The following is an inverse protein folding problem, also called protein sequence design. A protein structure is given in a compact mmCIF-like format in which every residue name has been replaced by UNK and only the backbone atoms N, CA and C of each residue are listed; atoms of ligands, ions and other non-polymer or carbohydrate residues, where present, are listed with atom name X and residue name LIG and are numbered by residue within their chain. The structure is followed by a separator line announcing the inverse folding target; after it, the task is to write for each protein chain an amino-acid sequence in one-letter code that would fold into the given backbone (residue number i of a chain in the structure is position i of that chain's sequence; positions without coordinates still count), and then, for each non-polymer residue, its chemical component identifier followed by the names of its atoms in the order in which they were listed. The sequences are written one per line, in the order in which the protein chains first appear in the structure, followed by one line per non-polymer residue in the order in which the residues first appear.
data_IF_536647635246
#
_entry.id   IF_536647635246
#
_cell.length_a   1.000
_cell.length_b   1.000
_cell.length_c   1.000
_cell.angle_alpha   90.00
_cell.angle_beta   90.00
_cell.angle_gamma   90.00
#
_symmetry.space_group_name_H-M   'P 1'
#
loop_
_entity.id
_entity.type
_entity.pdbx_description
1 polymer ?
#
# COMPACT_ATOMS: atom_id res chain seq x y z
N UNK A 1 -14.27 20.23 -7.80
CA UNK A 1 -13.89 21.07 -6.49
C UNK A 1 -12.47 21.03 -6.20
N UNK A 2 -12.02 21.96 -6.50
CA UNK A 2 -10.79 22.05 -6.34
C UNK A 2 -10.73 23.74 -5.32
N UNK A 3 -9.48 23.21 -4.80
CA UNK A 3 -9.60 24.31 -3.43
C UNK A 3 -8.64 24.32 -3.59
N UNK A 4 -7.93 25.89 -3.68
CA UNK A 4 -6.79 26.58 -3.92
C UNK A 4 -6.33 27.47 -2.70
N UNK A 5 -5.29 27.28 -1.87
CA UNK A 5 -5.24 27.97 -0.36
C UNK A 5 -4.12 28.93 -0.80
N UNK A 6 -4.22 30.22 -1.17
CA UNK A 6 -3.44 31.39 -0.91
C UNK A 6 -3.63 32.14 0.43
N UNK A 7 -2.32 32.24 0.97
CA UNK A 7 -1.95 33.00 2.17
C UNK A 7 -3.21 34.65 2.79
N UNK A 8 -3.48 34.53 3.86
CA UNK A 8 -3.05 35.20 4.84
C UNK A 8 -3.47 35.56 6.48
N UNK A 9 -2.60 35.63 6.71
CA UNK A 9 -2.90 35.76 8.43
C UNK A 9 -3.21 37.21 8.81
N UNK A 10 -3.49 37.04 10.08
CA UNK A 10 -4.17 38.34 10.97
C UNK A 10 -4.99 38.26 12.20
N UNK A 11 -3.88 38.68 12.93
CA UNK A 11 -4.46 38.51 14.75
C UNK A 11 -4.56 37.77 16.23
N UNK A 12 -3.61 37.45 16.53
CA UNK A 12 -3.44 36.94 17.89
C UNK A 12 -4.67 36.15 18.42
N UNK A 13 -5.45 36.31 17.92
CA UNK A 13 -6.56 35.34 18.49
C UNK A 13 -6.25 33.77 18.02
N UNK A 14 -5.80 33.63 16.83
CA UNK A 14 -5.81 32.15 16.48
C UNK A 14 -4.86 31.33 17.02
N UNK A 15 -3.41 32.52 17.23
CA UNK A 15 -2.50 31.34 17.79
C UNK A 15 -3.06 30.77 19.17
N UNK A 16 -4.19 31.22 20.12
CA UNK A 16 -4.70 29.97 21.13
C UNK A 16 -5.59 29.18 20.61
N UNK A 17 -6.18 29.46 19.25
CA UNK A 17 -7.00 28.14 18.49
C UNK A 17 -6.09 27.03 18.06
N UNK A 18 -4.73 27.36 17.33
CA UNK A 18 -3.96 26.54 16.85
C UNK A 18 -3.08 25.82 17.93
N UNK A 19 -2.82 26.05 19.16
CA UNK A 19 -2.41 25.75 20.30
C UNK A 19 -3.01 24.21 20.63
N UNK A 20 -4.67 24.49 21.06
CA UNK A 20 -5.64 23.70 20.86
C UNK A 20 -5.65 22.48 20.28
N UNK A 21 -5.46 22.85 18.81
CA UNK A 21 -5.51 22.04 17.97
C UNK A 21 -4.35 21.24 18.04
N UNK A 22 -2.81 21.44 18.03
CA UNK A 22 -1.76 20.96 18.26
C UNK A 22 -1.50 20.49 19.76
N UNK A 23 -2.69 20.46 20.75
CA UNK A 23 -2.50 19.64 21.61
C UNK A 23 -3.32 18.59 21.60
N UNK A 24 -4.18 18.25 20.27
CA UNK A 24 -4.31 17.09 19.60
C UNK A 24 -3.28 16.11 19.15
N UNK A 25 -2.54 16.79 18.64
CA UNK A 25 -1.24 16.48 17.94
C UNK A 25 -0.26 15.95 18.63
N UNK A 26 -0.34 15.49 19.91
CA UNK A 26 0.73 15.61 21.21
C UNK A 26 1.18 14.13 21.28
N UNK A 27 0.25 12.98 20.51
CA UNK A 27 0.61 11.44 20.17
C UNK A 27 0.91 11.11 18.36
N UNK A 28 0.81 12.75 17.58
CA UNK A 28 1.45 12.68 15.94
C UNK A 28 2.75 12.92 15.84
N UNK A 29 3.42 13.27 16.82
CA UNK A 29 4.19 14.43 16.50
C UNK A 29 5.74 13.28 17.10
N UNK A 30 4.92 12.19 17.42
CA UNK A 30 6.19 11.56 17.13
C UNK A 30 6.24 10.37 15.87
N UNK A 31 5.83 10.86 14.92
CA UNK A 31 5.35 10.17 13.51
C UNK A 31 6.27 9.91 12.72
N UNK A 32 7.20 11.10 12.32
CA UNK A 32 8.20 11.45 11.32
C UNK A 32 9.49 11.39 11.87
N UNK A 33 9.89 11.81 13.00
CA UNK A 33 11.23 11.85 13.30
C UNK A 33 11.71 11.10 14.68
N UNK A 34 12.47 10.40 15.02
CA UNK A 34 13.02 9.82 16.24
C UNK A 34 14.59 10.71 16.93
N UNK A 35 14.57 10.34 17.76
CA UNK A 35 16.10 10.95 18.66
C UNK A 35 16.87 9.76 18.19
N UNK A 36 17.70 10.04 17.90
CA UNK A 36 18.62 9.04 17.43
C UNK A 36 20.11 8.55 17.39
N UNK A 37 20.45 9.89 18.48
CA UNK A 37 21.78 10.23 18.77
C UNK A 37 21.47 11.54 19.82
N UNK A 38 22.36 10.99 21.40
CA UNK A 38 22.31 11.98 22.45
C UNK A 38 23.67 12.71 22.22
N UNK A 39 23.96 13.73 22.42
CA UNK A 39 25.24 14.39 22.62
C UNK A 39 26.07 14.51 21.70
N UNK A 40 25.70 14.27 20.31
CA UNK A 40 26.30 13.98 19.03
C UNK A 40 25.45 14.71 17.90
N UNK A 41 26.29 14.82 16.83
CA UNK A 41 26.10 15.70 16.04
C UNK A 41 26.34 15.35 14.72
N UNK A 42 25.68 15.37 13.44
CA UNK A 42 26.21 14.54 11.45
C UNK A 42 26.32 16.07 11.81
N UNK A 43 27.97 15.77 11.25
CA UNK A 43 28.71 17.06 10.34
C UNK A 43 28.72 17.01 9.43
N UNK A 44 28.91 15.86 8.41
CA UNK A 44 28.91 15.91 7.23
C UNK A 44 27.34 16.20 6.23
N UNK A 45 27.49 16.23 4.86
CA UNK A 45 25.80 16.80 4.42
C UNK A 45 25.21 17.57 4.95
N UNK A 46 25.17 19.01 6.01
CA UNK A 46 24.38 19.85 6.08
C UNK A 46 23.70 20.44 4.81
N UNK A 47 22.24 20.45 4.68
CA UNK A 47 21.16 20.96 3.59
C UNK A 47 21.51 22.35 3.83
N UNK A 48 21.48 22.56 4.85
CA UNK A 48 20.68 24.06 5.61
C UNK A 48 20.92 24.52 7.47
N UNK A 49 21.15 25.42 7.25
CA UNK A 49 20.86 25.92 9.17
C UNK A 49 20.31 27.07 9.45
N UNK A 50 19.55 26.83 10.28
CA UNK A 50 18.16 27.67 10.98
C UNK A 50 18.25 28.23 12.22
N UNK A 51 17.60 28.94 12.72
CA UNK A 51 17.50 29.69 14.11
C UNK A 51 15.93 28.97 14.51
N UNK A 52 15.83 28.74 15.55
CA UNK A 52 14.14 27.79 15.39
C UNK A 52 14.26 27.64 17.07
N UNK A 53 12.81 28.20 18.03
CA UNK A 53 12.60 27.79 18.92
C UNK A 53 12.36 26.48 19.50
N UNK A 54 12.26 25.77 18.91
CA UNK A 54 12.21 24.61 19.34
C UNK A 54 12.36 23.37 18.12
N UNK A 55 12.80 22.23 18.98
CA UNK A 55 13.67 20.89 17.79
C UNK A 55 12.13 20.79 17.01
N UNK A 56 11.09 21.00 17.11
CA UNK A 56 9.65 20.33 16.77
C UNK A 56 9.58 21.88 15.36
N UNK A 57 9.82 22.64 15.47
CA UNK A 57 10.42 23.69 14.51
C UNK A 57 11.15 23.15 13.21
N UNK A 58 12.45 22.87 13.73
CA UNK A 58 13.62 22.34 12.77
C UNK A 58 13.10 20.93 12.18
N UNK A 59 12.11 20.23 12.85
CA UNK A 59 11.60 18.81 12.20
C UNK A 59 10.23 19.05 11.12
N UNK A 60 10.27 20.38 11.34
CA UNK A 60 8.90 21.23 10.36
C UNK A 60 9.52 21.56 8.86
N UNK A 61 11.16 22.46 9.29
CA UNK A 61 11.97 22.38 8.29
C UNK A 61 12.12 21.21 7.16
N UNK A 62 12.48 20.61 7.73
CA UNK A 62 13.43 18.72 7.28
C UNK A 62 12.12 18.26 6.34
N UNK A 63 10.68 17.99 7.68
CA UNK A 63 9.46 17.45 6.78
C UNK A 63 8.91 18.26 5.36
N UNK A 64 8.64 19.86 5.90
CA UNK A 64 7.94 20.79 4.49
C UNK A 64 8.99 21.14 3.47
N UNK A 65 10.48 21.71 4.36
CA UNK A 65 10.43 22.89 3.09
C UNK A 65 11.64 22.05 2.57
N UNK A 66 12.51 20.46 3.48
CA UNK A 66 13.66 20.44 2.40
C UNK A 66 12.84 18.67 1.66
N UNK A 67 11.29 18.52 2.16
CA UNK A 67 10.86 17.34 1.67
C UNK A 67 11.22 16.16 2.01
N UNK A 68 11.39 15.13 1.00
CA UNK A 68 12.39 13.91 0.67
C UNK A 68 13.60 14.01 0.75
N UNK A 69 13.96 15.35 0.47
CA UNK A 69 15.48 15.57 0.54
C UNK A 69 16.24 15.54 2.51
N UNK A 70 15.85 15.39 3.57
CA UNK A 70 16.19 15.72 4.29
C UNK A 70 15.53 14.12 5.40
N UNK A 71 17.20 13.88 5.33
CA UNK A 71 17.31 12.46 6.43
C UNK A 71 16.41 12.67 7.67
N UNK A 72 16.76 13.94 8.20
CA UNK A 72 17.11 14.73 9.83
C UNK A 72 17.53 15.01 10.01
N UNK A 73 17.85 15.66 11.74
CA UNK A 73 18.50 16.78 11.49
C UNK A 73 18.98 17.21 12.68
N UNK A 74 20.26 18.08 12.74
CA UNK A 74 20.88 18.35 14.01
C UNK A 74 19.89 19.13 14.96
N UNK A 75 19.96 19.07 16.45
CA UNK A 75 19.37 19.88 17.10
C UNK A 75 19.93 20.75 18.45
N UNK A 76 19.90 21.67 19.03
CA UNK A 76 20.49 21.96 20.67
C UNK A 76 19.44 23.04 20.80
N UNK A 77 19.20 22.83 22.32
CA UNK A 77 18.21 24.41 22.69
C UNK A 77 19.44 25.28 22.61
N UNK A 78 18.70 26.78 22.96
CA UNK A 78 19.77 27.34 22.79
C UNK A 78 18.37 28.75 23.36
N UNK A 79 19.46 29.38 24.07
CA UNK A 79 18.99 30.85 24.73
C UNK A 79 19.73 31.96 24.17
N UNK A 80 20.74 31.70 23.69
CA UNK A 80 21.37 32.80 23.00
C UNK A 80 20.87 33.34 21.74
N UNK A 81 21.05 34.80 21.40
CA UNK A 81 20.30 35.69 20.30
C UNK A 81 21.30 34.59 18.94
N UNK A 82 20.80 34.97 17.85
CA UNK A 82 21.37 34.12 16.45
C UNK A 82 22.69 33.24 16.67
N UNK A 83 22.37 32.44 17.54
CA UNK A 83 22.76 30.86 17.46
C UNK A 83 22.40 30.02 17.00
N UNK A 84 23.19 29.54 15.72
CA UNK A 84 22.26 28.12 15.05
C UNK A 84 22.39 27.35 15.82
N UNK A 85 20.41 26.94 15.70
CA UNK A 85 20.62 25.95 17.08
C UNK A 85 19.71 23.99 16.24
N UNK A 86 19.81 24.41 15.20
CA UNK A 86 19.11 23.48 13.94
C UNK A 86 19.54 23.58 12.89
N UNK A 87 20.07 22.28 12.52
CA UNK A 87 20.75 21.87 10.63
C UNK A 87 20.08 20.47 10.20
N UNK A 88 20.06 20.76 9.14
CA UNK A 88 19.24 19.43 8.28
C UNK A 88 20.19 19.14 7.74
N UNK A 89 19.99 17.85 6.93
CA UNK A 89 21.25 16.80 6.84
C UNK A 89 20.38 16.27 5.52
N UNK A 90 21.28 16.01 4.85
CA UNK A 90 20.97 15.14 3.51
C UNK A 90 20.74 13.73 3.59
N UNK A 91 19.17 13.50 2.60
CA UNK A 91 18.73 11.83 2.48
C UNK A 91 20.17 11.22 2.00
N UNK A 92 21.18 10.64 2.44
CA UNK A 92 22.23 9.69 1.61
C UNK A 92 21.15 8.50 1.45
N UNK A 93 21.33 8.18 -0.10
CA UNK A 93 20.63 6.33 -0.11
C UNK A 93 20.81 5.55 0.97
N UNK A 94 20.03 4.96 1.98
CA UNK A 94 20.48 4.38 2.95
C UNK A 94 20.88 3.05 2.32
N UNK A 95 22.08 2.69 1.76
CA UNK A 95 22.79 1.65 1.70
C UNK A 95 23.40 1.79 3.49
N UNK A 96 23.06 0.43 3.75
CA UNK A 96 23.09 0.42 5.56
C UNK A 96 23.04 0.82 6.30
N UNK A 97 22.24 2.02 6.38
CA UNK A 97 21.71 2.49 7.92
C UNK A 97 22.65 3.27 8.70
N UNK A 98 24.34 3.12 8.80
CA UNK A 98 24.58 3.81 9.92
C UNK A 98 24.41 5.54 9.45
N UNK A 99 24.48 6.55 10.23
CA UNK A 99 24.31 7.70 10.12
C UNK A 99 25.66 8.14 11.22
N UNK A 100 26.71 8.23 10.85
CA UNK A 100 28.08 8.54 11.03
C UNK A 100 28.20 10.18 12.33
N UNK A 101 27.73 10.03 13.45
CA UNK A 101 27.26 11.18 14.06
C UNK A 101 28.98 11.38 14.91
N UNK A 102 29.02 12.82 14.89
CA UNK A 102 30.32 12.80 15.84
C UNK A 102 30.31 13.55 17.19
N UNK A 103 30.74 13.29 18.33
CA UNK A 103 30.77 13.60 19.54
C UNK A 103 30.81 15.13 19.60
N UNK A 104 29.62 15.79 20.51
CA UNK A 104 29.38 17.23 20.31
C UNK A 104 28.42 17.00 21.80
N UNK A 105 28.39 17.87 22.28
CA UNK A 105 27.87 18.17 23.72
C UNK A 105 27.01 18.95 23.12
N UNK A 106 25.49 18.19 24.02
CA UNK A 106 24.54 19.51 23.34
C UNK A 106 23.98 19.83 22.42
N UNK A 107 24.48 18.95 21.89
CA UNK A 107 23.79 18.72 20.22
C UNK A 107 23.03 16.96 20.66
N UNK A 108 21.75 17.46 19.42
CA UNK A 108 21.13 15.67 19.84
C UNK A 108 20.68 15.45 18.01
N UNK A 109 20.71 14.70 17.76
CA UNK A 109 20.59 14.01 16.02
C UNK A 109 19.17 13.43 16.20
N UNK A 110 18.24 14.38 15.06
CA UNK A 110 17.25 13.07 15.35
C UNK A 110 16.74 12.97 13.73
N UNK A 111 16.55 11.60 13.57
CA UNK A 111 16.75 10.99 12.42
C UNK A 111 15.21 10.42 11.79
N UNK A 112 15.27 10.99 10.26
CA UNK A 112 13.28 10.92 10.04
C UNK A 112 13.45 9.20 10.28
N UNK A 113 11.90 9.04 10.83
CA UNK A 113 11.49 7.52 10.81
C UNK A 113 11.10 7.33 9.25
N UNK A 114 12.12 6.00 8.55
CA UNK A 114 11.83 6.11 7.44
C UNK A 114 9.83 5.40 7.32
N UNK A 115 9.05 6.35 6.41
CA UNK A 115 7.77 5.54 6.38
C UNK A 115 8.41 4.63 5.71
N UNK A 116 8.74 3.28 5.97
CA UNK A 116 8.37 1.96 5.11
C UNK A 116 6.79 1.96 4.58
N UNK A 117 6.63 2.19 3.35
CA UNK A 117 5.42 2.72 3.04
C UNK A 117 5.17 0.85 3.16
N UNK A 118 4.21 0.80 4.27
CA UNK A 118 4.06 -1.28 4.55
C UNK A 118 3.67 -1.53 2.84
N UNK A 119 4.33 -2.64 2.57
CA UNK A 119 4.84 -3.14 1.17
C UNK A 119 3.08 -4.03 1.01
N UNK A 120 2.38 -4.44 1.90
CA UNK A 120 1.26 -5.06 2.47
C UNK A 120 0.16 -3.97 1.95
N UNK A 121 0.50 -2.81 1.79
CA UNK A 121 -1.16 -1.99 2.33
C UNK A 121 -0.62 -0.75 0.65
N UNK A 122 -1.96 -0.73 -0.47
CA UNK A 122 -2.81 -1.52 -0.57
C UNK A 122 -2.06 -3.58 -0.76
N UNK A 123 -3.14 -4.15 -0.22
CA UNK A 123 -2.37 -5.37 -0.82
C UNK A 123 -2.14 -5.66 -1.99
N UNK A 124 -0.95 -6.30 -2.27
CA UNK A 124 -0.50 -6.78 -3.78
C UNK A 124 -0.88 -8.05 -4.01
N UNK A 125 -1.61 -8.54 -2.91
CA UNK A 125 -1.72 -9.90 -3.39
C UNK A 125 -3.02 -9.79 -3.81
N UNK A 126 -3.83 -10.46 -4.69
CA UNK A 126 -5.19 -10.63 -5.15
C UNK A 126 -6.17 -11.71 -4.55
N UNK A 127 -5.62 -12.81 -4.76
CA UNK A 127 -6.55 -14.01 -3.63
C UNK A 127 -5.79 -14.79 -2.61
N UNK A 128 -4.90 -13.75 -1.89
CA UNK A 128 -4.04 -14.26 -0.78
C UNK A 128 -3.76 -13.52 0.39
N UNK A 129 -3.32 -13.81 0.79
CA UNK A 129 -2.53 -13.24 2.32
C UNK A 129 -1.17 -12.35 2.07
N UNK A 130 -0.93 -11.32 1.98
CA UNK A 130 0.31 -10.64 1.90
C UNK A 130 1.24 -10.96 3.17
N UNK A 131 2.39 -11.19 3.31
CA UNK A 131 3.31 -11.46 4.19
C UNK A 131 4.57 -10.85 3.76
N UNK A 132 5.48 -10.22 5.02
CA UNK A 132 6.49 -9.11 4.82
C UNK A 132 7.56 -10.38 5.21
N UNK A 133 9.01 -9.94 4.62
CA UNK A 133 9.84 -11.13 4.66
C UNK A 133 10.51 -10.19 5.89
N UNK A 134 10.76 -11.07 6.79
CA UNK A 134 11.21 -10.29 8.25
C UNK A 134 13.23 -10.29 8.05
N UNK A 135 14.09 -10.64 6.88
CA UNK A 135 14.93 -10.02 7.13
C UNK A 135 15.31 -9.14 5.98
N UNK A 136 14.17 -8.73 5.33
CA UNK A 136 14.17 -7.34 4.48
C UNK A 136 12.59 -6.94 4.25
N UNK A 137 12.39 -5.74 5.05
CA UNK A 137 10.65 -5.17 5.41
C UNK A 137 10.68 -4.91 3.93
N UNK A 138 11.63 -4.89 2.97
CA UNK A 138 10.62 -4.43 1.13
C UNK A 138 10.24 -5.39 0.73
N UNK A 139 10.41 -6.63 1.15
CA UNK A 139 10.54 -8.00 0.05
C UNK A 139 9.41 -8.57 0.89
N UNK A 140 8.26 -8.78 0.17
CA UNK A 140 7.13 -9.85 0.66
C UNK A 140 6.66 -10.69 -0.37
N UNK A 141 5.57 -11.88 0.55
CA UNK A 141 5.46 -13.12 -0.77
C UNK A 141 4.03 -13.04 -0.30
N UNK A 142 2.98 -13.60 -1.51
CA UNK A 142 1.76 -13.90 -1.24
C UNK A 142 1.13 -15.37 -0.70
N UNK A 143 0.78 -15.65 0.32
CA UNK A 143 -0.25 -16.98 0.07
C UNK A 143 -1.31 -16.79 0.04
N UNK A 144 -1.16 -17.68 -1.08
CA UNK A 144 -2.94 -17.56 -2.01
C UNK A 144 -3.71 -18.62 -1.47
N UNK A 145 -4.48 -18.22 -1.61
CA UNK A 145 -6.08 -18.76 -0.74
C UNK A 145 -6.36 -20.32 -1.84
N UNK A 146 -7.34 -21.11 -1.12
CA UNK A 146 -7.09 -22.32 -1.64
C UNK A 146 -7.17 -22.25 -3.37
N UNK A 147 -6.98 -22.96 -4.50
CA UNK A 147 -7.30 -23.01 -5.93
C UNK A 147 -7.01 -21.75 -6.50
N UNK A 148 -5.43 -20.90 -5.68
CA UNK A 148 -5.21 -19.72 -6.77
C UNK A 148 -3.65 -20.29 -6.31
N UNK A 149 -2.83 -19.84 -7.40
CA UNK A 149 -1.62 -19.53 -7.69
C UNK A 149 -1.03 -18.58 -8.36
N UNK A 150 0.35 -18.23 -8.38
CA UNK A 150 1.54 -17.25 -9.05
C UNK A 150 1.92 -16.39 -7.97
N UNK A 151 2.56 -15.22 -8.48
CA UNK A 151 3.53 -14.69 -7.54
C UNK A 151 2.33 -13.42 -6.28
N UNK A 152 1.61 -13.52 -6.80
CA UNK A 152 0.59 -12.21 -6.43
C UNK A 152 -0.80 -13.06 -6.33
N UNK A 153 -1.01 -14.53 -6.69
CA UNK A 153 -2.31 -15.25 -6.59
C UNK A 153 -3.08 -14.24 -7.49
N UNK A 154 -2.87 -14.14 -8.65
CA UNK A 154 -3.15 -13.73 -9.89
C UNK A 154 -4.20 -15.15 -10.43
N UNK A 155 -3.71 -16.26 -10.50
CA UNK A 155 -4.28 -17.31 -11.77
C UNK A 155 -4.82 -18.38 -10.58
N UNK A 156 -6.11 -18.78 -11.25
CA UNK A 156 -6.77 -19.83 -10.71
C UNK A 156 -6.16 -20.78 -11.00
N UNK A 157 -6.23 -22.22 -10.14
CA UNK A 157 -5.80 -23.59 -10.68
C UNK A 157 -6.87 -23.91 -11.06
N UNK A 158 -6.88 -24.85 -12.23
CA UNK A 158 -7.73 -25.49 -12.36
C UNK A 158 -7.28 -26.97 -12.25
N UNK A 159 -8.09 -27.96 -12.19
CA UNK A 159 -8.23 -29.72 -12.06
C UNK A 159 -8.76 -29.82 -13.08
N UNK A 160 -7.78 -30.60 -13.72
CA UNK A 160 -7.60 -31.18 -15.09
C UNK A 160 -8.94 -32.57 -15.53
N UNK A 161 -9.04 -33.21 -13.92
CA UNK A 161 -9.78 -34.26 -13.51
C UNK A 161 -11.51 -33.48 -13.50
N UNK A 162 -11.96 -32.97 -13.37
CA UNK A 162 -12.84 -32.25 -13.08
C UNK A 162 -13.44 -31.11 -14.29
N UNK A 163 -14.52 -31.87 -14.30
CA UNK A 163 -15.90 -31.31 -14.78
C UNK A 163 -16.59 -29.71 -14.71
N UNK A 164 -15.64 -28.96 -15.05
CA UNK A 164 -16.33 -27.82 -14.45
C UNK A 164 -17.59 -27.06 -14.73
N UNK A 165 -18.08 -28.37 -15.99
CA UNK A 165 -19.76 -27.87 -16.35
C UNK A 165 -20.59 -28.80 -15.79
N UNK A 166 -20.64 -29.72 -14.96
CA UNK A 166 -21.34 -30.94 -14.64
C UNK A 166 -22.25 -30.06 -14.15
N UNK A 167 -23.57 -30.34 -14.40
CA UNK A 167 -24.36 -30.10 -13.34
C UNK A 167 -24.61 -28.47 -13.29
N UNK A 168 -24.22 -27.91 -14.15
CA UNK A 168 -24.01 -25.53 -14.26
C UNK A 168 -25.44 -25.75 -15.20
N UNK A 169 -26.01 -24.56 -14.91
CA UNK A 169 -27.02 -23.51 -15.58
C UNK A 169 -26.96 -23.97 -17.45
N UNK A 170 -27.46 -24.27 -17.92
CA UNK A 170 -27.09 -24.27 -19.46
C UNK A 170 -28.39 -24.21 -20.47
N UNK A 171 -27.90 -23.27 -21.31
CA UNK A 171 -28.90 -22.09 -22.18
C UNK A 171 -28.37 -22.44 -24.20
N UNK A 172 -29.44 -22.08 -25.08
CA UNK A 172 -29.05 -22.51 -26.47
C UNK A 172 -30.23 -20.99 -26.90
N UNK A 173 -29.30 -20.95 -28.10
CA UNK A 173 -30.95 -19.87 -28.82
C UNK A 173 -31.91 -20.58 -29.32
N UNK A 174 -32.02 -21.96 -29.35
CA UNK A 174 -33.29 -22.81 -29.86
C UNK A 174 -32.82 -24.12 -28.58
N UNK A 175 -34.06 -24.80 -28.95
CA UNK A 175 -34.36 -26.19 -28.55
C UNK A 175 -35.61 -26.78 -28.80
N UNK A 176 -35.31 -28.32 -29.26
CA UNK A 176 -36.47 -28.85 -29.33
C UNK A 176 -36.83 -29.24 -28.24
N UNK A 177 -37.99 -29.86 -27.93
CA UNK A 177 -38.79 -30.61 -26.97
C UNK A 177 -38.03 -31.55 -26.19
N UNK A 178 -37.65 -32.61 -26.78
CA UNK A 178 -36.83 -33.38 -26.45
C UNK A 178 -35.15 -33.21 -26.09
N UNK A 179 -34.69 -32.47 -26.38
CA UNK A 179 -33.78 -32.07 -26.36
C UNK A 179 -32.71 -30.75 -25.58
N UNK A 180 -32.86 -30.95 -24.35
CA UNK A 180 -32.67 -29.51 -23.42
C UNK A 180 -31.24 -29.43 -23.51
N UNK A 181 -30.88 -27.77 -23.68
CA UNK A 181 -29.22 -27.45 -23.43
C UNK A 181 -28.68 -28.05 -22.10
N UNK A 182 -29.56 -28.32 -21.29
CA UNK A 182 -29.13 -29.00 -19.70
C UNK A 182 -28.19 -30.26 -20.13
N UNK A 183 -28.65 -31.57 -21.18
CA UNK A 183 -28.08 -32.68 -21.34
C UNK A 183 -26.52 -32.54 -21.82
N UNK A 184 -26.13 -31.28 -22.56
CA UNK A 184 -24.56 -31.33 -22.47
C UNK A 184 -24.13 -31.16 -21.56
N UNK A 185 -24.40 -31.23 -20.39
CA UNK A 185 -23.75 -31.02 -18.74
C UNK A 185 -24.56 -31.48 -17.75
N UNK A 186 -24.99 -32.89 -18.23
CA UNK A 186 -25.40 -33.60 -17.51
C UNK A 186 -24.72 -35.18 -17.05
N UNK A 187 -23.50 -35.10 -17.68
CA UNK A 187 -22.43 -35.82 -17.21
C UNK A 187 -22.39 -37.44 -17.90
N UNK A 188 -23.96 -37.72 -19.06
CA UNK A 188 -23.70 -38.62 -19.79
C UNK A 188 -23.40 -38.31 -20.86
N UNK A 189 -22.23 -38.91 -21.29
CA UNK A 189 -21.31 -39.04 -22.59
C UNK A 189 -22.11 -40.16 -23.93
N UNK A 190 -23.23 -40.50 -24.16
CA UNK A 190 -23.62 -41.43 -24.62
C UNK A 190 -24.28 -40.49 -25.73
N UNK A 191 -23.13 -40.79 -26.93
CA UNK A 191 -23.65 -40.34 -28.43
C UNK A 191 -24.97 -40.82 -29.31
N UNK A 192 -25.80 -41.80 -28.69
CA UNK A 192 -26.64 -42.41 -29.03
C UNK A 192 -27.89 -41.12 -28.88
N UNK A 193 -28.53 -40.83 -30.41
CA UNK A 193 -29.18 -39.91 -30.44
C UNK A 193 -30.90 -39.97 -29.85
N UNK A 194 -31.26 -41.54 -29.77
CA UNK A 194 -32.47 -42.00 -29.49
C UNK A 194 -32.44 -42.09 -27.92
N UNK A 195 -31.03 -42.28 -27.41
CA UNK A 195 -30.54 -42.29 -26.07
C UNK A 195 -31.00 -41.15 -25.35
N UNK A 196 -31.45 -40.27 -25.55
CA UNK A 196 -31.42 -38.79 -25.09
C UNK A 196 -30.10 -38.22 -24.51
N UNK A 197 -29.06 -38.40 -24.89
CA UNK A 197 -27.79 -38.10 -24.12
C UNK A 197 -26.97 -36.76 -25.14
N UNK A 198 -28.12 -36.54 -25.98
CA UNK A 198 -27.71 -35.00 -26.36
C UNK A 198 -28.68 -34.31 -26.62
N UNK A 199 -28.09 -32.87 -26.96
CA UNK A 199 -28.86 -31.39 -26.93
C UNK A 199 -28.67 -31.40 -28.53
N UNK A 200 -29.91 -30.87 -29.14
CA UNK A 200 -30.42 -30.27 -30.26
C UNK A 200 -30.95 -29.00 -30.32
N UNK A 201 -29.94 -27.95 -31.47
CA UNK A 201 -30.84 -26.73 -31.80
C UNK A 201 -31.63 -26.74 -33.33
N UNK A 202 -32.46 -26.02 -33.10
CA UNK A 202 -33.41 -26.06 -34.41
C UNK A 202 -32.88 -25.45 -35.91
N UNK A 203 -32.77 -26.17 -36.91
CA UNK A 203 -32.07 -25.65 -38.43
C UNK A 203 -32.56 -24.30 -38.18
N UNK A 204 -31.53 -23.63 -37.98
CA UNK A 204 -31.40 -21.86 -38.76
C UNK A 204 -29.75 -21.75 -38.79
N UNK A 205 -29.57 -20.27 -39.29
CA UNK A 205 -28.48 -19.86 -40.07
C UNK A 205 -26.83 -19.73 -38.79
N UNK A 206 -27.76 -19.79 -37.26
CA UNK A 206 -26.91 -18.83 -36.20
C UNK A 206 -27.31 -19.76 -34.83
N UNK A 207 -27.14 -20.98 -34.83
CA UNK A 207 -27.72 -21.83 -33.28
C UNK A 207 -26.24 -21.44 -32.51
N UNK A 208 -26.89 -21.24 -31.25
CA UNK A 208 -25.67 -21.45 -29.93
C UNK A 208 -25.61 -22.19 -28.62
N UNK A 209 -24.77 -22.40 -27.84
CA UNK A 209 -25.02 -23.09 -26.89
C UNK A 209 -24.29 -22.22 -25.86
N UNK A 210 -24.43 -22.17 -24.69
CA UNK A 210 -23.81 -21.54 -23.37
C UNK A 210 -24.01 -22.04 -21.92
N UNK A 211 -22.84 -22.80 -21.20
CA UNK A 211 -23.06 -22.73 -20.28
C UNK A 211 -22.64 -21.64 -19.21
N UNK A 212 -23.07 -21.27 -17.91
CA UNK A 212 -23.15 -20.38 -17.33
C UNK A 212 -21.98 -21.24 -15.82
N UNK A 213 -21.05 -21.05 -15.99
CA UNK A 213 -20.11 -21.76 -15.03
C UNK A 213 -19.97 -21.35 -13.70
N UNK A 214 -21.42 -20.37 -13.36
CA UNK A 214 -21.58 -19.34 -11.93
C UNK A 214 -19.78 -19.39 -11.07
N UNK A 215 -19.51 -17.64 -11.33
CA UNK A 215 -18.70 -17.69 -9.88
C UNK A 215 -18.80 -18.24 -8.71
N UNK A 216 -18.30 -19.09 -7.94
CA UNK A 216 -17.96 -19.44 -6.53
C UNK A 216 -18.08 -18.01 -5.79
N UNK A 217 -18.64 -17.24 -5.63
CA UNK A 217 -18.71 -16.11 -4.54
C UNK A 217 -18.43 -17.00 -3.18
N UNK A 218 -16.83 -16.92 -2.96
CA UNK A 218 -16.88 -17.24 -1.42
C UNK A 218 -16.08 -16.28 -0.50
#
# INVERSE_FOLDING_TARGET
MSFCFASYAFKLGIILLLIKELQAADDADQVWFHKAHNGKKVIENILSEHKVISWLFCALHCHGYAGQFCAGFNYKSSTIDNEVNCQLTVAQQQRDGVIEAKAKNDWVFYQRKQYIKDPCSPSPCFHGTCVVNTADRRNVTCKCFEKYEGKACETRIYDPNLNYALNKPATSSSSTYAHLSQRAVDGNTNTDWDASGCFQAESSEKQWWRVDFQEEIQ
#
